data_IF_178221149374
#
_entry.id   IF_178221149374
#
_cell.length_a   1.000
_cell.length_b   1.000
_cell.length_c   1.000
_cell.angle_alpha   90.00
_cell.angle_beta   90.00
_cell.angle_gamma   90.00
#
_symmetry.space_group_name_H-M   'P 1'
#
loop_
_entity.id
_entity.type
_entity.pdbx_description
1 polymer ?
#
# COMPACT_ATOMS: atom_id res chain seq x y z
N UNK A 1 -5.40 -76.33 24.69
CA UNK A 1 -5.30 -75.01 25.43
C UNK A 1 -4.50 -74.49 24.41
N UNK A 2 -5.09 -73.07 23.60
CA UNK A 2 -3.99 -72.38 22.93
C UNK A 2 -3.41 -71.17 23.50
N UNK A 3 -2.06 -70.58 23.42
CA UNK A 3 -1.21 -69.69 24.21
C UNK A 3 -1.53 -68.59 23.34
N UNK A 4 -2.25 -67.47 24.04
CA UNK A 4 -2.15 -66.06 23.63
C UNK A 4 -0.89 -65.30 23.87
N UNK A 5 -0.45 -65.27 22.48
CA UNK A 5 0.74 -64.17 22.46
C UNK A 5 0.15 -62.68 22.58
N UNK A 6 0.68 -62.23 23.45
CA UNK A 6 0.39 -60.71 23.45
C UNK A 6 1.53 -59.73 22.83
N UNK A 7 0.61 -59.09 21.79
CA UNK A 7 1.61 -58.27 21.23
C UNK A 7 1.90 -56.82 21.38
N UNK A 8 3.08 -56.29 22.31
CA UNK A 8 2.97 -55.14 22.57
C UNK A 8 3.72 -53.99 21.49
N UNK A 9 2.51 -52.98 21.22
CA UNK A 9 2.39 -52.25 20.30
C UNK A 9 3.01 -51.18 20.96
N UNK A 10 4.84 -50.87 20.35
CA UNK A 10 5.13 -49.63 20.79
C UNK A 10 4.99 -48.23 19.90
N UNK A 11 4.11 -47.34 20.42
CA UNK A 11 3.85 -46.13 19.54
C UNK A 11 4.92 -45.00 20.00
N UNK A 12 5.68 -44.96 18.72
CA UNK A 12 7.11 -43.94 18.95
C UNK A 12 5.78 -42.70 18.75
N UNK A 13 6.09 -41.72 19.47
CA UNK A 13 5.56 -40.06 19.73
C UNK A 13 6.69 -39.39 19.14
N UNK A 14 6.83 -39.02 17.89
CA UNK A 14 7.86 -38.31 16.97
C UNK A 14 7.46 -36.84 17.39
N UNK A 15 7.74 -36.31 18.08
CA UNK A 15 7.36 -35.08 18.77
C UNK A 15 7.59 -33.82 17.52
N UNK A 16 7.09 -32.65 17.17
CA UNK A 16 7.32 -32.05 15.72
C UNK A 16 8.24 -31.31 15.99
N UNK A 17 9.35 -31.57 15.21
CA UNK A 17 10.65 -30.75 15.24
C UNK A 17 10.06 -28.52 15.17
N UNK A 18 10.44 -28.34 16.54
CA UNK A 18 10.94 -26.60 16.26
C UNK A 18 11.47 -26.49 14.99
N UNK A 19 11.19 -25.54 14.31
CA UNK A 19 11.56 -24.94 13.39
C UNK A 19 12.22 -23.78 14.09
N UNK A 20 13.54 -23.79 14.44
CA UNK A 20 14.38 -22.29 14.53
C UNK A 20 13.81 -21.58 13.47
N UNK A 21 13.34 -20.37 13.28
CA UNK A 21 13.48 -19.50 12.30
C UNK A 21 14.96 -19.10 12.74
N UNK A 22 15.54 -19.01 11.53
CA UNK A 22 16.73 -18.35 11.78
C UNK A 22 16.99 -16.68 11.59
N UNK A 23 17.40 -16.07 12.71
CA UNK A 23 17.21 -14.65 13.22
C UNK A 23 18.39 -14.00 11.52
N UNK A 24 17.24 -13.30 11.26
CA UNK A 24 17.90 -11.96 9.97
C UNK A 24 19.02 -11.83 10.28
N UNK A 25 20.39 -11.69 9.96
CA UNK A 25 21.66 -10.74 10.37
C UNK A 25 21.22 -9.41 10.31
N UNK A 26 21.41 -8.70 11.95
CA UNK A 26 21.26 -7.43 12.00
C UNK A 26 21.22 -6.66 10.90
N UNK A 27 21.03 -5.51 10.24
CA UNK A 27 21.10 -4.51 9.30
C UNK A 27 22.84 -3.87 9.63
N UNK A 28 24.00 -4.00 8.84
CA UNK A 28 24.83 -3.80 9.05
C UNK A 28 24.73 -1.81 9.20
N UNK A 29 25.59 -1.38 9.90
CA UNK A 29 25.38 0.43 10.26
C UNK A 29 26.81 0.97 9.70
N UNK A 30 26.44 2.08 9.36
CA UNK A 30 27.67 2.90 8.95
C UNK A 30 28.59 3.10 10.22
N UNK A 31 29.86 3.56 10.05
CA UNK A 31 30.43 4.37 11.09
C UNK A 31 29.76 5.49 12.28
N UNK A 32 28.78 6.13 11.55
CA UNK A 32 28.09 7.00 12.51
C UNK A 32 26.65 5.94 12.90
N UNK A 33 26.35 4.93 13.10
CA UNK A 33 25.36 4.02 13.24
C UNK A 33 24.38 4.23 12.24
N UNK A 34 23.99 4.48 11.40
CA UNK A 34 22.80 4.60 10.23
C UNK A 34 23.00 2.96 9.66
N UNK A 35 21.74 2.68 9.21
CA UNK A 35 21.76 1.47 8.29
C UNK A 35 22.14 1.39 7.41
N UNK A 36 22.97 0.28 6.69
CA UNK A 36 23.33 0.31 5.19
C UNK A 36 21.82 -0.29 4.21
N UNK A 37 20.97 -0.75 4.77
CA UNK A 37 20.47 -1.67 3.94
C UNK A 37 18.49 -1.61 4.87
N UNK A 38 17.49 -1.77 4.12
CA UNK A 38 16.40 -1.26 4.92
C UNK A 38 14.95 -2.76 4.47
N UNK A 39 14.51 -3.25 4.79
CA UNK A 39 13.34 -4.05 4.41
C UNK A 39 12.55 -3.13 4.13
N UNK A 40 11.58 -3.56 2.88
CA UNK A 40 10.63 -2.40 3.08
C UNK A 40 9.24 -3.66 1.99
N UNK A 41 8.14 -3.23 2.15
CA UNK A 41 7.14 -4.12 1.76
C UNK A 41 5.91 -3.59 1.19
N UNK A 42 5.24 -3.91 -0.11
CA UNK A 42 4.77 -3.30 -0.09
C UNK A 42 2.90 -4.69 -0.83
N UNK A 43 2.16 -4.17 -0.37
CA UNK A 43 0.81 -4.91 0.36
C UNK A 43 0.26 -5.01 -1.25
N UNK A 44 -0.46 -6.06 -1.57
CA UNK A 44 -1.31 -6.30 -2.54
C UNK A 44 -2.41 -7.01 -2.02
N UNK A 45 -3.64 -6.29 -2.26
CA UNK A 45 -4.85 -6.68 -1.50
C UNK A 45 -6.32 -5.89 -2.07
N UNK A 46 -7.35 -6.29 -1.67
CA UNK A 46 -8.63 -5.77 -2.72
C UNK A 46 -9.26 -5.35 -1.21
N UNK A 47 -10.11 -4.49 -0.86
CA UNK A 47 -11.10 -4.08 -0.09
C UNK A 47 -12.17 -4.16 -0.33
N UNK A 48 -13.11 -3.42 0.74
CA UNK A 48 -14.63 -3.33 0.66
C UNK A 48 -15.02 -2.49 0.94
N UNK A 49 -15.58 -1.57 0.17
CA UNK A 49 -16.57 -0.01 0.28
C UNK A 49 -17.00 0.07 1.26
N UNK A 50 -16.95 1.08 1.96
CA UNK A 50 -17.47 1.03 3.56
C UNK A 50 -17.34 0.49 4.30
N UNK A 51 -17.03 -0.87 4.32
CA UNK A 51 -16.45 -2.26 5.46
C UNK A 51 -15.34 -1.52 5.84
N UNK A 52 -15.21 -0.63 6.60
CA UNK A 52 -13.91 0.09 7.21
C UNK A 52 -13.50 -0.71 8.24
N UNK A 53 -14.24 -1.63 9.20
CA UNK A 53 -13.68 -2.42 10.49
C UNK A 53 -13.01 -3.96 9.66
N UNK A 54 -13.49 -4.38 8.62
CA UNK A 54 -13.20 -5.59 7.84
C UNK A 54 -11.98 -5.38 7.42
N UNK A 55 -11.71 -4.19 6.47
CA UNK A 55 -10.62 -3.63 5.75
C UNK A 55 -9.25 -3.11 7.19
N UNK A 56 -9.92 -3.00 8.23
CA UNK A 56 -8.87 -2.11 9.04
C UNK A 56 -8.18 -3.79 9.93
N UNK A 57 -8.50 -4.83 9.90
CA UNK A 57 -8.59 -5.53 10.30
C UNK A 57 -8.11 -6.84 9.29
N UNK A 58 -7.76 -6.51 8.33
CA UNK A 58 -7.25 -7.17 7.34
C UNK A 58 -5.78 -6.58 6.88
N UNK A 59 -5.99 -5.43 6.93
CA UNK A 59 -4.88 -4.73 6.39
C UNK A 59 -3.94 -4.80 7.64
N UNK A 60 -4.29 -4.80 9.07
CA UNK A 60 -3.47 -4.51 10.20
C UNK A 60 -2.95 -6.11 10.48
N UNK A 61 -3.55 -7.45 9.84
CA UNK A 61 -3.02 -8.52 9.61
C UNK A 61 -1.99 -9.03 9.06
N UNK A 62 -2.03 -8.25 7.58
CA UNK A 62 -0.74 -8.14 6.66
C UNK A 62 0.39 -7.10 7.03
N UNK A 63 -0.68 -6.11 7.39
CA UNK A 63 1.13 -5.53 8.21
C UNK A 63 1.70 -5.97 9.25
N UNK A 64 0.98 -6.57 10.35
CA UNK A 64 1.89 -7.63 11.33
C UNK A 64 2.63 -8.55 10.61
N UNK A 65 2.22 -9.15 9.67
CA UNK A 65 3.16 -10.43 9.05
C UNK A 65 4.19 -9.51 8.21
N UNK A 66 3.97 -8.60 7.73
CA UNK A 66 5.27 -7.71 7.16
C UNK A 66 5.95 -7.36 7.67
N UNK A 67 5.69 -6.80 9.21
CA UNK A 67 6.86 -6.21 9.89
C UNK A 67 7.11 -7.64 10.89
N UNK A 68 6.72 -8.96 10.49
CA UNK A 68 7.18 -10.29 11.43
C UNK A 68 8.09 -10.35 10.41
N UNK A 69 8.12 -10.61 9.39
CA UNK A 69 9.26 -10.85 8.26
C UNK A 69 9.87 -9.30 8.20
N UNK A 70 10.30 -8.62 8.68
CA UNK A 70 11.34 -7.47 9.64
C UNK A 70 11.00 -6.05 8.15
N UNK A 71 10.30 -6.43 7.60
CA UNK A 71 10.57 -4.65 6.95
C UNK A 71 9.74 -3.65 7.71
N UNK A 72 10.44 -2.45 7.72
CA UNK A 72 10.50 -1.38 8.25
C UNK A 72 9.39 -0.61 7.67
N UNK A 73 9.31 -0.82 6.25
CA UNK A 73 8.61 0.13 5.74
C UNK A 73 7.24 -0.29 4.61
N UNK A 74 6.26 -0.14 5.21
CA UNK A 74 4.96 -1.15 4.61
C UNK A 74 4.16 -0.13 3.77
N UNK A 75 3.80 -0.55 2.25
CA UNK A 75 2.95 0.76 1.79
C UNK A 75 1.80 -0.56 1.41
N UNK A 76 0.37 0.68 1.82
CA UNK A 76 -1.03 -0.26 1.67
C UNK A 76 -1.56 0.50 0.43
N UNK A 77 -2.29 -0.33 -0.33
CA UNK A 77 -3.20 0.32 -1.73
C UNK A 77 -3.74 1.57 -1.46
N UNK A 78 -3.85 2.12 -2.39
CA UNK A 78 -4.81 3.34 -2.51
C UNK A 78 -6.26 2.85 -2.10
N UNK A 79 -6.63 4.79 -0.87
CA UNK A 79 -7.85 3.88 -0.31
C UNK A 79 -8.06 2.71 -0.39
N UNK A 80 -7.13 1.86 0.86
CA UNK A 80 -8.15 0.54 0.68
C UNK A 80 -8.42 0.31 2.15
N UNK A 81 -8.06 1.10 2.95
CA UNK A 81 -8.86 1.31 4.41
C UNK A 81 -10.39 2.12 4.24
N UNK A 82 -11.33 2.47 3.46
CA UNK A 82 -12.30 2.90 3.41
C UNK A 82 -13.00 1.77 2.09
N UNK A 83 -11.94 1.30 1.22
CA UNK A 83 -12.28 1.17 -0.40
C UNK A 83 -12.02 2.15 -1.21
N UNK A 84 -12.47 1.81 -2.27
CA UNK A 84 -12.36 2.74 -3.34
C UNK A 84 -14.24 2.88 -3.49
N UNK A 85 -14.27 4.28 -3.56
CA UNK A 85 -15.03 5.33 -3.81
C UNK A 85 -15.26 5.29 -5.32
N UNK A 86 -15.03 5.05 -6.20
CA UNK A 86 -15.42 5.06 -7.90
C UNK A 86 -16.91 4.07 -8.37
N UNK A 87 -17.54 5.54 -9.22
CA UNK A 87 -18.59 5.14 -9.71
C UNK A 87 -18.63 4.09 -10.85
N UNK A 88 -17.43 3.65 -11.39
CA UNK A 88 -17.19 2.57 -12.40
C UNK A 88 -16.29 1.35 -12.24
N UNK A 89 -16.79 0.88 -10.67
CA UNK A 89 -16.29 -0.53 -10.40
C UNK A 89 -16.50 -1.15 -10.98
N UNK A 90 -17.72 -1.19 -11.04
CA UNK A 90 -18.70 -2.19 -11.55
C UNK A 90 -19.46 -2.16 -12.84
N UNK A 91 -18.69 -1.12 -13.70
CA UNK A 91 -19.59 -0.93 -15.18
C UNK A 91 -18.22 -1.20 -16.01
N UNK A 92 -16.75 -1.43 -15.50
CA UNK A 92 -15.86 -1.29 -16.21
C UNK A 92 -16.13 0.01 -17.40
N UNK A 93 -15.82 1.29 -16.89
CA UNK A 93 -15.73 2.33 -17.51
C UNK A 93 -14.57 2.33 -18.42
N UNK A 94 -13.74 1.86 -18.01
CA UNK A 94 -12.37 2.12 -19.15
C UNK A 94 -12.54 1.12 -20.24
N UNK A 95 -13.46 -0.34 -20.54
CA UNK A 95 -13.92 -0.53 -21.39
C UNK A 95 -14.65 0.47 -22.50
N UNK A 96 -14.11 0.35 -23.28
CA UNK A 96 -14.67 1.06 -24.52
C UNK A 96 -16.10 1.22 -24.66
N UNK A 97 -17.29 1.76 -24.45
CA UNK A 97 -18.84 1.56 -24.75
C UNK A 97 -19.34 0.84 -23.87
N UNK A 98 -19.46 0.92 -22.85
CA UNK A 98 -19.64 0.27 -21.34
C UNK A 98 -19.95 2.13 -21.20
N UNK A 99 -21.55 2.03 -20.62
CA UNK A 99 -21.71 3.05 -20.14
C UNK A 99 -22.09 2.79 -18.02
N UNK A 100 -22.01 3.86 -17.56
CA UNK A 100 -21.80 4.05 -16.16
C UNK A 100 -23.45 3.11 -15.43
N UNK A 101 -23.33 2.61 -14.36
CA UNK A 101 -24.76 2.39 -13.83
C UNK A 101 -25.34 3.50 -13.19
N UNK A 102 -26.44 3.88 -13.28
CA UNK A 102 -26.80 4.87 -12.71
C UNK A 102 -26.92 5.25 -10.79
N UNK A 103 -26.84 3.91 -10.95
CA UNK A 103 -27.00 3.36 -9.02
C UNK A 103 -25.23 4.09 -8.57
N UNK A 104 -24.60 3.94 -9.29
CA UNK A 104 -23.32 4.38 -8.94
C UNK A 104 -22.76 6.05 -9.46
N UNK A 105 -23.84 6.86 -10.01
CA UNK A 105 -23.86 8.31 -10.48
C UNK A 105 -23.79 9.05 -8.97
N UNK A 106 -23.01 10.24 -8.61
CA UNK A 106 -23.30 11.13 -7.80
C UNK A 106 -23.20 10.01 -6.31
N UNK A 107 -22.47 9.48 -6.31
CA UNK A 107 -22.64 8.68 -4.74
C UNK A 107 -22.26 9.45 -3.64
N UNK A 108 -22.85 9.77 -2.39
CA UNK A 108 -22.54 10.89 -1.96
C UNK A 108 -21.12 10.25 -1.29
N UNK A 109 -19.94 10.55 -0.78
CA UNK A 109 -18.77 10.20 -0.18
C UNK A 109 -18.45 10.21 1.51
N UNK A 110 -19.66 11.01 2.02
CA UNK A 110 -19.77 11.10 3.74
C UNK A 110 -19.63 10.12 4.32
N UNK A 111 -20.78 8.80 4.06
CA UNK A 111 -20.80 7.70 4.77
C UNK A 111 -19.32 6.82 4.64
N UNK A 112 -18.35 6.96 3.87
CA UNK A 112 -17.24 6.52 3.42
C UNK A 112 -16.10 7.19 4.14
N UNK A 113 -16.36 8.54 4.39
CA UNK A 113 -15.24 9.06 4.42
C UNK A 113 -15.10 9.33 5.77
N UNK A 114 -13.45 9.35 6.25
CA UNK A 114 -12.74 9.61 7.58
C UNK A 114 -12.18 11.09 7.83
N UNK A 115 -12.29 11.83 8.31
CA UNK A 115 -11.46 12.91 9.10
C UNK A 115 -9.81 12.29 9.27
N UNK A 116 -9.00 13.62 9.05
CA UNK A 116 -7.62 12.83 9.10
C UNK A 116 -6.74 14.04 9.93
N UNK A 117 -6.36 14.34 11.46
CA UNK A 117 -6.29 13.08 11.96
C UNK A 117 -7.86 12.41 12.11
N UNK A 118 -7.86 10.63 11.88
CA UNK A 118 -9.42 10.36 12.63
C UNK A 118 -9.00 8.81 12.97
N UNK A 119 -9.89 7.95 13.07
CA UNK A 119 -10.04 6.57 13.68
C UNK A 119 -8.98 5.46 13.12
N UNK A 120 -8.98 5.83 11.93
CA UNK A 120 -8.07 5.14 11.06
C UNK A 120 -6.49 5.12 11.33
N UNK A 121 -6.24 6.48 11.22
CA UNK A 121 -4.70 6.96 11.84
C UNK A 121 -4.24 6.72 12.79
N UNK A 122 -5.56 6.90 13.93
CA UNK A 122 -5.42 6.90 15.07
C UNK A 122 -4.86 4.81 15.12
N UNK A 123 -5.73 4.08 15.00
CA UNK A 123 -5.62 2.72 14.94
C UNK A 123 -3.85 2.25 14.38
N UNK A 124 -3.78 2.90 12.91
CA UNK A 124 -2.66 2.51 12.27
C UNK A 124 -0.99 3.27 13.00
N UNK A 125 -1.18 4.18 13.56
CA UNK A 125 -0.61 4.95 14.43
C UNK A 125 0.01 3.82 15.63
N UNK A 126 -1.30 3.09 16.11
CA UNK A 126 -0.99 2.64 17.31
C UNK A 126 -0.16 0.82 17.10
N UNK A 127 -0.87 0.93 15.84
CA UNK A 127 0.02 -0.03 15.36
C UNK A 127 1.44 0.00 14.72
N UNK A 128 1.99 1.04 14.42
CA UNK A 128 2.79 1.45 13.75
C UNK A 128 4.06 1.47 14.81
N UNK A 129 3.42 1.94 16.01
CA UNK A 129 4.58 2.00 17.35
C UNK A 129 4.27 0.81 18.03
N UNK A 130 3.33 -0.11 17.95
CA UNK A 130 3.91 -1.22 18.80
C UNK A 130 4.55 -2.11 17.50
N UNK A 131 4.53 -2.11 16.06
CA UNK A 131 5.48 -2.93 15.48
C UNK A 131 6.53 -2.00 15.02
N UNK A 132 7.25 -0.77 15.51
CA UNK A 132 8.06 -0.24 15.39
C UNK A 132 8.67 -0.06 13.49
N UNK A 133 7.45 0.19 12.74
CA UNK A 133 7.34 0.20 11.39
C UNK A 133 6.56 1.87 11.28
N UNK A 134 7.37 2.06 9.68
CA UNK A 134 6.84 2.78 8.84
C UNK A 134 5.50 2.26 8.10
N UNK A 135 4.16 2.92 8.49
CA UNK A 135 2.90 2.22 7.58
C UNK A 135 2.07 3.74 7.00
N UNK A 136 1.71 3.23 5.52
CA UNK A 136 1.09 4.10 4.86
C UNK A 136 -0.37 3.70 5.14
N UNK A 137 -1.36 5.13 5.53
CA UNK A 137 -2.86 4.60 5.86
C UNK A 137 -3.50 5.23 4.91
N UNK A 138 -3.81 4.63 3.49
CA UNK A 138 -4.70 5.30 2.71
C UNK A 138 -5.94 4.86 2.99
N UNK A 139 -6.80 6.14 3.10
CA UNK A 139 -8.07 6.16 3.07
C UNK A 139 -8.77 7.76 1.85
N UNK A 140 -10.03 7.33 2.08
CA UNK A 140 -11.46 9.08 1.48
C UNK A 140 -11.34 9.70 2.27
N UNK A 141 -10.71 10.81 2.76
CA UNK A 141 -10.56 11.55 3.78
C UNK A 141 -11.99 12.37 3.66
N UNK A 142 -12.53 12.66 4.52
CA UNK A 142 -13.43 14.20 4.59
C UNK A 142 -12.93 15.50 5.27
N UNK A 143 -12.85 16.63 4.58
CA UNK A 143 -12.47 17.82 5.29
C UNK A 143 -13.95 18.63 6.04
N UNK A 144 -14.44 19.10 7.07
CA UNK A 144 -15.57 19.48 7.52
C UNK A 144 -15.13 21.28 7.55
N UNK A 145 -13.96 21.74 7.11
CA UNK A 145 -13.13 23.20 8.09
C UNK A 145 -13.91 24.33 7.11
N UNK A 146 -14.86 23.87 5.97
CA UNK A 146 -15.42 25.05 5.44
C UNK A 146 -16.93 25.32 5.68
N UNK A 147 -17.08 25.92 6.72
CA UNK A 147 -18.49 25.45 6.99
C UNK A 147 -19.41 26.28 5.67
N UNK A 148 -18.60 27.41 5.09
CA UNK A 148 -19.63 27.70 4.01
C UNK A 148 -20.19 27.16 2.88
N UNK A 149 -18.79 26.20 2.24
CA UNK A 149 -19.12 25.66 1.33
C UNK A 149 -19.34 23.87 1.01
N UNK A 150 -19.17 23.73 2.58
CA UNK A 150 -19.66 22.10 2.86
C UNK A 150 -18.15 21.29 3.03
N UNK A 151 -18.39 19.89 3.06
CA UNK A 151 -17.66 18.99 3.16
C UNK A 151 -16.57 19.52 1.61
N UNK A 152 -15.59 18.79 1.97
CA UNK A 152 -14.41 18.52 0.76
C UNK A 152 -14.07 17.16 0.94
N UNK A 153 -14.11 16.41 -0.08
CA UNK A 153 -13.66 14.79 0.03
C UNK A 153 -12.34 14.95 -0.61
N UNK A 154 -11.11 13.57 -0.34
CA UNK A 154 -9.88 13.89 -0.83
C UNK A 154 -9.67 12.28 -0.85
N UNK A 155 -8.83 12.05 -1.91
CA UNK A 155 -8.17 10.79 -2.00
C UNK A 155 -6.56 11.27 -0.94
N UNK A 156 -6.42 10.29 -0.16
CA UNK A 156 -5.42 10.70 0.65
C UNK A 156 -4.74 9.43 1.01
N UNK A 157 -3.58 9.85 1.38
CA UNK A 157 -2.26 8.82 2.04
C UNK A 157 -1.72 9.06 3.63
N UNK A 158 -1.79 8.56 4.66
CA UNK A 158 -1.25 9.49 5.58
C UNK A 158 -0.24 8.67 6.06
N UNK A 159 1.76 9.03 6.11
CA UNK A 159 2.81 7.61 6.84
C UNK A 159 2.30 8.38 8.36
N UNK A 160 2.50 7.06 9.02
CA UNK A 160 2.81 6.94 10.42
C UNK A 160 4.15 6.41 10.81
N UNK A 161 4.27 7.14 11.58
CA UNK A 161 6.19 6.38 11.97
C UNK A 161 6.20 5.17 13.16
N UNK A 162 7.31 5.14 13.54
CA UNK A 162 7.80 3.84 14.24
C UNK A 162 7.20 4.52 16.17
N UNK A 163 7.07 5.56 16.48
CA UNK A 163 6.20 6.40 17.28
C UNK A 163 4.69 6.65 17.60
N UNK A 164 4.55 5.76 16.48
CA UNK A 164 2.78 6.23 16.34
C UNK A 164 2.00 7.60 15.59
N UNK A 165 3.52 8.54 15.32
CA UNK A 165 2.82 10.21 15.16
C UNK A 165 2.43 9.57 13.30
N UNK A 166 1.15 10.26 13.41
CA UNK A 166 1.03 11.15 11.74
C UNK A 166 1.84 12.30 11.20
N UNK A 167 3.14 11.55 10.56
CA UNK A 167 4.13 12.50 10.03
C UNK A 167 4.27 12.90 8.57
N UNK A 168 3.60 12.69 7.92
CA UNK A 168 3.28 12.78 6.77
C UNK A 168 1.66 13.16 6.36
N UNK A 169 0.99 14.05 5.75
CA UNK A 169 -0.89 14.11 5.21
C UNK A 169 -0.88 14.35 3.80
N UNK A 170 -0.83 13.14 2.80
CA UNK A 170 -0.42 13.73 1.25
C UNK A 170 -2.11 13.27 0.66
N UNK A 171 -2.63 14.69 0.51
CA UNK A 171 -3.91 14.55 -0.44
C UNK A 171 -3.55 14.54 -1.98
N UNK A 172 -4.07 13.15 -2.59
CA UNK A 172 -3.92 13.11 -3.97
C UNK A 172 -4.01 14.67 -4.66
N UNK A 173 -2.74 15.15 -5.69
CA UNK A 173 -2.96 16.22 -5.90
C UNK A 173 -3.66 16.26 -7.47
N UNK A 174 -3.68 14.81 -8.31
CA UNK A 174 -4.26 15.20 -10.01
C UNK A 174 -4.96 13.71 -9.38
N UNK A 175 -6.19 14.20 -9.07
CA UNK A 175 -7.18 13.38 -9.01
C UNK A 175 -7.57 11.86 -10.18
N UNK A 176 -8.09 11.30 -10.50
CA UNK A 176 -8.00 10.38 -11.89
C UNK A 176 -8.90 11.22 -12.66
N UNK A 177 -9.02 11.20 -14.41
CA UNK A 177 -10.00 11.87 -14.66
C UNK A 177 -11.50 11.00 -14.73
N UNK A 178 -12.69 11.31 -14.49
CA UNK A 178 -14.03 10.95 -14.26
C UNK A 178 -14.20 10.16 -13.09
N UNK A 179 -13.53 9.21 -12.91
CA UNK A 179 -14.05 8.31 -11.37
C UNK A 179 -14.30 9.19 -10.56
N UNK A 180 -12.71 9.39 -10.22
CA UNK A 180 -12.46 10.64 -8.72
C UNK A 180 -12.80 11.66 -9.34
N UNK A 181 -12.27 12.58 -9.80
CA UNK A 181 -13.28 13.78 -10.44
C UNK A 181 -14.46 13.88 -9.76
N UNK A 182 -15.36 12.96 -10.06
CA UNK A 182 -16.91 12.75 -9.43
C UNK A 182 -16.84 13.26 -8.16
N UNK A 183 -16.19 12.85 -7.34
CA UNK A 183 -16.14 13.19 -5.71
C UNK A 183 -14.76 13.69 -5.12
N UNK A 184 -13.41 13.65 -5.57
CA UNK A 184 -11.96 13.99 -4.93
C UNK A 184 -12.30 15.63 -5.58
N UNK A 185 -11.47 16.40 -4.45
CA UNK A 185 -11.45 17.25 -4.59
C UNK A 185 -9.78 17.07 -5.34
N UNK A 186 -9.02 18.17 -6.12
CA UNK A 186 -7.62 18.04 -5.95
C UNK A 186 -6.61 18.57 -4.95
N UNK A 187 -5.89 17.64 -4.43
CA UNK A 187 -5.13 17.81 -3.45
C UNK A 187 -4.69 19.12 -3.26
N UNK A 188 -4.92 20.05 -1.63
CA UNK A 188 -4.36 21.47 -1.75
C UNK A 188 -3.02 21.52 -0.65
N UNK A 189 -2.52 20.38 -0.25
CA UNK A 189 -1.21 20.33 0.25
C UNK A 189 0.09 20.29 0.10
N UNK A 190 0.56 20.13 -1.34
CA UNK A 190 1.52 20.42 -2.34
C UNK A 190 2.18 18.68 -1.48
N UNK A 191 3.24 18.74 -2.49
CA UNK A 191 4.13 17.32 -2.13
C UNK A 191 4.61 17.23 -0.66
N UNK A 192 4.38 15.87 -0.45
CA UNK A 192 4.63 15.83 1.31
C UNK A 192 6.20 14.70 1.21
N UNK A 193 7.29 15.23 1.74
CA UNK A 193 8.30 14.42 2.44
C UNK A 193 8.54 14.36 3.66
N UNK A 194 9.21 13.05 4.00
CA UNK A 194 9.45 12.79 5.59
C UNK A 194 10.85 12.33 5.61
N UNK A 195 11.86 13.10 6.36
CA UNK A 195 13.29 12.43 6.85
C UNK A 195 13.05 11.10 7.69
N UNK A 196 13.62 9.75 7.42
CA UNK A 196 13.05 8.26 8.08
C UNK A 196 14.69 8.41 8.08
N UNK A 197 15.15 7.40 9.37
CA UNK A 197 16.60 6.83 9.29
C UNK A 197 17.05 6.40 8.08
N UNK A 198 15.94 5.72 7.37
CA UNK A 198 16.53 4.82 6.03
C UNK A 198 17.08 5.83 4.35
N UNK A 199 16.29 6.84 4.78
CA UNK A 199 16.61 8.30 3.74
C UNK A 199 15.08 8.98 3.68
N UNK A 200 15.35 10.20 3.15
CA UNK A 200 13.62 11.17 2.63
C UNK A 200 13.00 10.43 1.55
N UNK A 201 11.53 10.20 2.59
CA UNK A 201 10.25 9.32 1.91
C UNK A 201 9.43 10.70 1.14
N UNK A 202 8.66 10.09 -0.41
CA UNK A 202 7.88 11.49 -0.77
C UNK A 202 6.50 10.39 -0.72
N UNK A 203 5.31 10.72 -0.63
CA UNK A 203 3.87 10.27 -1.10
C UNK A 203 4.08 10.33 -2.63
N UNK A 204 3.10 9.31 -3.34
CA UNK A 204 2.22 9.90 -4.51
C UNK A 204 1.01 8.94 -4.42
N UNK A 205 -0.47 8.89 -5.26
CA UNK A 205 -1.38 8.35 -5.60
C UNK A 205 -1.36 7.81 -6.63
N UNK A 206 -1.10 6.74 -7.48
CA UNK A 206 -1.24 6.10 -8.33
C UNK A 206 -1.89 7.08 -9.76
N UNK A 207 -2.62 8.17 -10.28
CA UNK A 207 -2.86 8.96 -11.27
C UNK A 207 -1.60 9.71 -11.39
N UNK A 208 -1.49 10.17 -10.26
CA UNK A 208 -0.24 11.09 -9.89
C UNK A 208 1.21 11.13 -10.51
N UNK A 209 1.65 9.91 -10.56
CA UNK A 209 2.91 8.78 -11.17
C UNK A 209 3.20 10.25 -12.52
N UNK A 210 1.95 10.43 -12.82
CA UNK A 210 2.11 11.23 -14.71
C UNK A 210 3.10 12.39 -14.51
N UNK A 211 3.16 13.16 -13.21
CA UNK A 211 3.23 14.71 -12.53
C UNK A 211 4.02 14.78 -11.27
N UNK A 212 3.91 14.09 -10.34
CA UNK A 212 4.40 13.86 -9.37
C UNK A 212 5.92 13.82 -9.30
N UNK A 213 6.29 12.90 -10.23
CA UNK A 213 7.63 13.01 -9.90
C UNK A 213 8.95 14.22 -10.47
N UNK A 214 8.04 14.66 -11.62
CA UNK A 214 8.80 16.56 -11.40
C UNK A 214 8.62 17.09 -10.06
N UNK A 215 7.76 17.09 -9.47
CA UNK A 215 7.72 17.81 -8.45
C UNK A 215 8.24 17.86 -7.17
N UNK A 216 9.09 16.41 -7.20
CA UNK A 216 9.74 15.53 -6.03
C UNK A 216 11.48 15.86 -6.28
N UNK A 217 11.81 16.69 -7.95
CA UNK A 217 12.92 16.88 -8.29
C UNK A 217 13.66 18.01 -6.79
N UNK A 218 13.40 18.72 -6.68
CA UNK A 218 13.99 19.87 -5.45
C UNK A 218 14.44 18.87 -4.29
N UNK A 219 13.64 17.98 -3.89
CA UNK A 219 13.83 17.49 -2.48
C UNK A 219 14.47 16.50 -2.63
N UNK A 220 14.59 15.46 -3.85
CA UNK A 220 15.93 14.71 -4.19
C UNK A 220 15.00 13.46 -2.96
N UNK A 221 14.20 12.91 -2.86
CA UNK A 221 13.72 11.99 -2.22
C UNK A 221 14.43 10.38 -3.08
N UNK A 222 14.42 9.50 -1.81
CA UNK A 222 15.11 8.52 -1.83
C UNK A 222 14.17 7.22 -2.08
N UNK A 223 13.39 7.42 -1.73
CA UNK A 223 11.75 6.49 -1.94
C UNK A 223 10.26 7.06 -2.09
N UNK A 224 9.81 7.03 -3.18
CA UNK A 224 8.53 7.45 -3.28
C UNK A 224 7.45 6.31 -2.50
N UNK A 225 6.63 6.36 -2.00
CA UNK A 225 5.75 5.47 -1.30
C UNK A 225 4.59 5.71 -1.97
N UNK A 226 4.19 4.73 -2.57
CA UNK A 226 2.62 4.34 -3.67
C UNK A 226 1.88 3.75 -4.04
N UNK A 227 1.03 3.70 -3.18
CA UNK A 227 -0.58 3.58 -3.27
C UNK A 227 -1.19 3.38 -4.53
N UNK A 228 -1.63 2.19 -4.62
CA UNK A 228 -2.03 2.59 -6.29
C UNK A 228 -3.65 1.63 -6.26
N UNK A 229 -4.33 1.86 -7.09
CA UNK A 229 -5.74 1.17 -7.24
C UNK A 229 -5.99 0.67 -8.59
N UNK A 230 -4.69 0.71 -9.73
CA UNK A 230 -4.71 0.53 -10.76
C UNK A 230 -5.77 -0.53 -11.83
N UNK A 231 -6.51 -0.19 -12.41
CA UNK A 231 -7.60 -0.83 -13.30
C UNK A 231 -6.75 -0.90 -15.42
N UNK A 232 -6.75 -1.49 -15.52
CA UNK A 232 -6.45 -1.31 -17.03
C UNK A 232 -6.83 -2.80 -17.78
N UNK A 233 -7.95 -2.99 -17.98
CA UNK A 233 -8.01 -4.34 -18.78
C UNK A 233 -7.53 -4.66 -19.84
N UNK A 234 -7.44 -3.72 -21.14
CA UNK A 234 -6.94 -3.94 -22.11
C UNK A 234 -5.18 -4.64 -22.17
N UNK A 235 -4.29 -3.62 -21.29
CA UNK A 235 -2.82 -3.98 -21.36
C UNK A 235 -2.53 -3.64 -19.96
N UNK A 236 -2.53 -4.36 -18.96
CA UNK A 236 -1.79 -4.86 -17.22
C UNK A 236 -0.69 -4.93 -17.26
N UNK A 237 0.14 -5.73 -18.46
CA UNK A 237 0.94 -5.77 -17.79
C UNK A 237 2.05 -4.77 -18.47
N UNK A 238 1.64 -4.15 -19.61
CA UNK A 238 2.45 -3.27 -20.41
C UNK A 238 3.15 -2.03 -19.29
N UNK A 239 1.87 -1.28 -18.91
CA UNK A 239 2.11 -0.60 -18.12
C UNK A 239 3.11 -0.77 -16.76
N UNK A 240 3.02 -1.99 -16.29
CA UNK A 240 3.70 -2.25 -15.04
C UNK A 240 5.40 -2.61 -15.42
N UNK A 241 5.08 -3.50 -16.35
CA UNK A 241 6.93 -3.97 -16.40
C UNK A 241 7.41 -2.95 -17.68
N UNK A 242 6.59 -2.30 -18.43
CA UNK A 242 7.53 -1.38 -19.58
C UNK A 242 7.58 0.30 -19.06
N UNK A 243 5.94 0.90 -18.90
CA UNK A 243 5.87 2.12 -18.90
C UNK A 243 6.69 2.81 -17.38
N UNK A 244 6.22 2.53 -16.52
CA UNK A 244 6.31 2.60 -15.24
C UNK A 244 7.90 2.89 -15.05
N UNK A 245 8.45 1.45 -15.26
CA UNK A 245 10.02 1.47 -14.98
C UNK A 245 10.26 2.84 -15.79
N UNK A 246 10.08 2.83 -17.23
CA UNK A 246 10.44 3.74 -17.82
C UNK A 246 9.88 5.38 -17.14
N UNK A 247 9.06 5.22 -16.67
CA UNK A 247 8.48 6.68 -15.87
C UNK A 247 9.62 6.63 -15.04
N UNK A 248 9.92 6.05 -14.18
CA UNK A 248 10.57 6.12 -12.98
C UNK A 248 12.23 6.09 -13.16
N UNK A 249 13.17 5.77 -13.79
CA UNK A 249 13.90 5.44 -13.73
C UNK A 249 14.72 6.56 -13.87
N UNK A 250 14.52 7.69 -14.85
CA UNK A 250 15.06 9.46 -14.47
C UNK A 250 15.37 9.91 -13.53
N UNK A 251 14.30 9.45 -12.36
CA UNK A 251 14.25 10.44 -11.29
C UNK A 251 15.64 9.76 -9.78
N UNK A 252 15.85 8.34 -10.22
CA UNK A 252 16.63 8.02 -9.49
C UNK A 252 16.64 7.97 -8.19
N UNK A 253 14.94 7.01 -7.61
CA UNK A 253 14.79 7.06 -6.25
C UNK A 253 14.26 5.56 -6.67
N UNK A 254 13.69 5.34 -5.21
CA UNK A 254 13.29 3.75 -5.05
C UNK A 254 11.71 4.06 -5.33
N UNK A 255 10.75 2.83 -5.89
CA UNK A 255 9.32 3.37 -6.07
C UNK A 255 9.09 1.73 -5.24
N UNK A 256 8.04 2.26 -4.23
CA UNK A 256 7.23 0.82 -3.31
C UNK A 256 5.76 1.20 -3.67
N UNK A 257 5.51 0.45 -4.69
CA UNK A 257 3.61 0.22 -5.37
C UNK A 257 3.19 -0.93 -4.75
N UNK A 258 2.04 -0.52 -4.18
CA UNK A 258 0.56 -1.30 -3.26
C UNK A 258 -0.20 -1.38 -4.50
N UNK A 259 -0.51 -1.87 -4.75
CA UNK A 259 -1.80 -1.93 -6.00
C UNK A 259 -3.03 -3.20 -5.48
N UNK A 260 -3.93 -2.81 -5.62
CA UNK A 260 -5.34 -3.53 -5.67
C UNK A 260 -5.13 -5.10 -6.25
N UNK A 261 -5.70 -6.18 -5.67
CA UNK A 261 -5.47 -7.42 -6.07
C UNK A 261 -7.10 -7.40 -7.18
N UNK A 262 -7.02 -8.22 -8.27
CA UNK A 262 -8.59 -8.37 -8.53
C UNK A 262 -9.42 -9.16 -7.77
N UNK A 263 -10.28 -8.64 -7.79
CA UNK A 263 -11.48 -8.94 -6.66
C UNK A 263 -12.95 -9.27 -7.65
N UNK A 264 -13.18 -10.03 -8.36
CA UNK A 264 -14.21 -10.66 -9.12
C UNK A 264 -15.65 -10.44 -8.51
N UNK A 265 -15.69 -10.53 -7.15
CA UNK A 265 -16.86 -10.36 -6.40
C UNK A 265 -17.25 -8.86 -6.13
N UNK A 266 -16.45 -8.10 -5.65
CA UNK A 266 -16.59 -7.12 -5.77
C UNK A 266 -16.74 -6.09 -7.56
N UNK A 267 -16.55 -6.68 -8.53
CA UNK A 267 -16.48 -6.36 -9.87
C UNK A 267 -15.08 -5.43 -9.98
N UNK A 268 -13.89 -5.61 -9.90
CA UNK A 268 -13.04 -5.34 -9.80
C UNK A 268 -11.67 -5.96 -10.33
N UNK A 269 -11.75 -5.51 -11.49
CA UNK A 269 -10.65 -6.01 -12.82
C UNK A 269 -9.32 -5.66 -13.43
N UNK A 270 -9.09 -4.92 -11.60
CA UNK A 270 -7.16 -4.36 -11.90
C UNK A 270 -6.54 -5.61 -12.27
N UNK A 271 -5.04 -5.37 -12.03
CA UNK A 271 -4.19 -6.33 -12.46
C UNK A 271 -2.97 -6.44 -11.14
N UNK A 272 -3.75 -6.01 -10.21
CA UNK A 272 -2.44 -6.65 -8.87
C UNK A 272 -0.74 -6.25 -9.42
N UNK A 273 0.13 -6.73 -9.80
CA UNK A 273 1.58 -6.60 -9.85
C UNK A 273 1.73 -5.80 -8.94
N UNK A 274 1.58 -5.57 -7.71
CA UNK A 274 2.47 -4.96 -6.81
C UNK A 274 3.89 -4.97 -6.50
N UNK A 275 4.61 -4.11 -6.78
CA UNK A 275 5.87 -3.75 -7.03
C UNK A 275 6.73 -3.33 -6.45
N UNK A 276 7.87 -3.39 -6.40
CA UNK A 276 9.38 -2.90 -5.67
C UNK A 276 9.96 -2.32 -6.76
N UNK A 277 10.63 -0.98 -7.37
CA UNK A 277 11.06 -0.57 -8.66
C UNK A 277 12.69 0.18 -7.67
N UNK A 278 13.62 -0.37 -8.27
CA UNK A 278 15.12 0.51 -8.47
C UNK A 278 15.38 1.71 -8.88
N UNK A 279 16.46 2.60 -8.34
CA UNK A 279 16.80 3.89 -8.78
C UNK A 279 16.68 4.09 -9.68
N UNK A 280 17.17 2.86 -11.05
CA UNK A 280 17.25 2.69 -12.71
C UNK A 280 15.96 2.02 -13.60
N UNK A 281 14.99 2.43 -12.40
CA UNK A 281 13.66 1.56 -13.02
C UNK A 281 13.71 0.07 -12.90
N UNK A 282 14.51 -0.42 -12.89
CA UNK A 282 13.81 -2.00 -12.70
C UNK A 282 13.43 -2.08 -11.52
N UNK A 283 12.54 -3.43 -12.04
CA UNK A 283 11.86 -4.11 -10.77
C UNK A 283 12.28 -5.53 -10.08
N UNK A 284 12.35 -4.65 -8.59
CA UNK A 284 13.26 -5.60 -8.12
C UNK A 284 12.41 -6.69 -7.18
N UNK A 285 11.66 -6.62 -7.21
CA UNK A 285 10.27 -7.20 -6.69
C UNK A 285 8.88 -6.92 -7.20
N UNK A 286 8.38 -8.30 -7.37
CA UNK A 286 6.96 -7.95 -7.88
C UNK A 286 5.94 -8.91 -7.26
N UNK A 287 4.53 -8.83 -6.78
CA UNK A 287 3.68 -9.89 -6.92
C UNK A 287 3.42 -10.91 -8.07
N UNK A 288 3.17 -11.97 -7.43
CA UNK A 288 3.43 -13.08 -8.45
C UNK A 288 1.89 -13.80 -9.01
N UNK A 289 0.99 -13.00 -8.66
CA UNK A 289 -0.59 -13.55 -8.56
C UNK A 289 -1.21 -12.26 -8.98
N UNK A 290 -2.43 -12.29 -9.99
CA UNK A 290 -3.38 -11.07 -9.84
C UNK A 290 -4.13 -10.61 -8.83
N UNK A 291 -4.34 -12.11 -8.08
CA UNK A 291 -5.43 -12.44 -7.11
C UNK A 291 -5.58 -12.49 -5.87
N UNK A 292 -5.93 -12.39 -4.71
CA UNK A 292 -5.59 -12.40 -3.36
C UNK A 292 -4.79 -11.65 -2.51
N UNK A 293 -4.81 -11.75 -1.49
CA UNK A 293 -3.59 -10.68 -0.78
C UNK A 293 -2.23 -11.27 -0.68
N UNK A 294 -0.96 -10.37 -1.18
CA UNK A 294 0.40 -11.11 -1.49
C UNK A 294 1.12 -10.16 -0.76
N UNK A 295 2.38 -10.22 -0.11
CA UNK A 295 2.82 -9.25 0.30
C UNK A 295 4.26 -9.26 -0.31
N UNK A 296 4.65 -7.73 -1.40
CA UNK A 296 6.31 -8.02 -2.04
C UNK A 296 6.44 -7.08 -0.68
N UNK A 297 8.38 -7.95 -0.48
CA UNK A 297 9.10 -7.72 -0.19
C UNK A 297 10.44 -7.54 -0.83
N UNK A 298 11.52 -6.29 -0.39
CA UNK A 298 12.75 -5.93 -1.10
C UNK A 298 13.47 -5.80 0.22
N UNK A 299 15.22 -6.03 0.11
CA UNK A 299 16.03 -5.35 0.99
C UNK A 299 16.34 -4.22 0.02
N UNK A 300 16.24 -3.22 0.51
CA UNK A 300 17.19 -2.10 -0.71
C UNK A 300 18.27 -1.60 0.00
N UNK A 301 18.93 -0.60 -0.95
CA UNK A 301 19.95 -0.02 0.11
C UNK A 301 19.49 1.26 0.84
N UNK A 302 19.66 1.87 1.55
CA UNK A 302 19.32 3.30 2.30
C UNK A 302 19.77 4.40 1.56
N UNK A 303 19.48 5.20 1.71
CA UNK A 303 20.13 6.72 0.98
C UNK A 303 21.43 7.08 1.56
N UNK A 304 22.38 6.21 2.51
CA UNK A 304 23.17 6.54 3.35
C UNK A 304 24.53 5.44 2.97
N UNK A 305 24.20 4.73 2.18
CA UNK A 305 24.70 3.50 1.59
C UNK A 305 25.81 3.85 0.77
N UNK A 306 26.86 3.06 0.94
CA UNK A 306 27.88 3.95 0.11
C UNK A 306 28.01 2.84 -1.16
#
# INVERSE_FOLDING_TARGET
MPRCMCVTLVVLFIGPAAYLLADSPPAATTPEGRPQSVKVAAVQCSSILGDVASNRRKLSGLVEEAAGHGAKIIVLPETSITGYLSQDLRTNWHVKGRPLLAEFRGKDPLPFAEPVPGPSTQHFGELAKRLQVYVTAPLLEVDKSDQKNGPRFFNTVCLLSPKGELVAHYRKLTPWPRPEQSWATPGDRGVQVYDTEYGRVGLGICFDIHTILEKYQPDKIWALLYPIAWVDTNHPADWFWHKLPQRVAPFKHYLIGANWSVDREQNWFGYGFSAILGPDGKVIASATSLYGSEIVYATIKTAWAK
#
